data_IF_748516745101
#
_entry.id   IF_748516745101
#
_cell.length_a   1.000
_cell.length_b   1.000
_cell.length_c   1.000
_cell.angle_alpha   90.00
_cell.angle_beta   90.00
_cell.angle_gamma   90.00
#
_symmetry.space_group_name_H-M   'P 1'
#
loop_
_entity.id
_entity.type
_entity.pdbx_description
1 polymer ?
#
# COMPACT_ATOMS: atom_id res chain seq x y z
N UNK A 1 9.75 -14.00 4.26
CA UNK A 1 11.11 -14.57 4.87
C UNK A 1 12.16 -13.92 6.53
N UNK A 2 13.07 -14.34 6.40
CA UNK A 2 13.95 -14.03 7.77
C UNK A 2 14.44 -12.01 7.04
N UNK A 3 14.49 -11.86 6.04
CA UNK A 3 14.73 -10.71 5.80
C UNK A 3 13.84 -9.53 5.80
N UNK A 4 12.32 -9.69 5.81
CA UNK A 4 11.37 -8.93 5.91
C UNK A 4 11.22 -8.51 7.22
N UNK A 5 11.66 -9.59 8.04
CA UNK A 5 11.54 -9.18 10.05
C UNK A 5 12.63 -8.13 9.59
N UNK A 6 13.61 -8.70 9.38
CA UNK A 6 14.82 -7.64 9.97
C UNK A 6 14.90 -6.37 9.00
N UNK A 7 14.05 -6.03 8.20
CA UNK A 7 13.87 -4.98 7.59
C UNK A 7 12.79 -4.05 8.18
N UNK A 8 12.24 -5.04 8.90
CA UNK A 8 11.19 -4.26 9.94
C UNK A 8 11.63 -4.42 11.30
N UNK A 9 12.62 -4.99 12.03
CA UNK A 9 12.77 -4.83 13.37
C UNK A 9 13.93 -3.39 12.84
N UNK A 10 14.76 -2.89 11.80
CA UNK A 10 15.86 -2.34 11.61
C UNK A 10 14.37 -0.37 11.31
N UNK A 11 13.73 -0.82 10.92
CA UNK A 11 12.78 0.32 10.67
C UNK A 11 12.37 0.46 12.27
N UNK A 12 11.78 0.00 13.32
CA UNK A 12 11.37 0.24 14.43
C UNK A 12 12.26 0.66 15.43
N UNK A 13 13.87 0.25 15.00
CA UNK A 13 14.57 0.94 16.17
C UNK A 13 15.17 1.69 16.12
N UNK A 14 14.86 2.72 14.98
CA UNK A 14 15.33 4.33 14.14
C UNK A 14 14.00 4.74 15.06
N UNK A 15 14.79 6.05 16.06
CA UNK A 15 13.83 7.18 16.36
C UNK A 15 12.66 7.69 15.63
N UNK A 16 11.48 7.79 15.99
CA UNK A 16 10.54 8.46 15.72
C UNK A 16 10.82 10.15 14.70
N UNK A 17 10.79 10.53 14.41
CA UNK A 17 10.40 11.80 14.01
C UNK A 17 8.90 12.97 14.29
N UNK A 18 9.79 13.68 15.24
CA UNK A 18 8.90 14.72 15.60
C UNK A 18 7.59 15.46 15.06
N UNK A 19 8.19 15.41 13.80
CA UNK A 19 7.18 16.24 12.61
C UNK A 19 6.06 15.55 12.35
N UNK A 20 5.72 14.04 12.87
CA UNK A 20 5.23 13.06 12.34
C UNK A 20 3.72 13.34 13.07
N UNK A 21 3.80 13.84 14.25
CA UNK A 21 2.97 13.29 15.41
C UNK A 21 2.06 15.04 15.48
N UNK A 22 2.05 15.78 14.92
CA UNK A 22 1.81 17.10 14.60
C UNK A 22 0.81 17.49 13.45
N UNK A 23 0.35 16.49 12.73
CA UNK A 23 -0.65 17.08 11.83
C UNK A 23 -2.42 16.90 12.17
N UNK A 24 -2.52 18.63 11.97
CA UNK A 24 -4.11 18.60 11.56
C UNK A 24 -4.93 17.39 10.86
N UNK A 25 -6.36 16.79 12.02
CA UNK A 25 -7.14 16.06 10.97
C UNK A 25 -7.70 16.86 10.53
N UNK A 26 -8.25 16.26 9.03
CA UNK A 26 -9.07 16.78 7.89
C UNK A 26 -10.75 16.74 8.32
N UNK A 27 -11.05 17.87 7.69
CA UNK A 27 -12.47 17.56 7.35
C UNK A 27 -13.24 15.93 6.73
N UNK A 28 -14.08 15.75 6.83
CA UNK A 28 -14.50 14.19 5.77
C UNK A 28 -14.63 14.83 4.34
N UNK A 29 -15.46 16.20 4.10
CA UNK A 29 -15.33 16.62 2.77
C UNK A 29 -14.03 17.34 2.09
N UNK A 30 -13.32 17.71 2.93
CA UNK A 30 -11.61 17.74 2.48
C UNK A 30 -10.85 16.39 2.05
N UNK A 31 -11.60 15.45 3.23
CA UNK A 31 -10.89 13.44 2.24
C UNK A 31 -11.36 13.36 1.75
N UNK A 32 -12.96 13.58 1.35
CA UNK A 32 -13.15 13.38 -0.17
C UNK A 32 -13.16 13.98 -1.36
N UNK A 33 -12.94 15.06 -1.30
CA UNK A 33 -12.12 16.11 -2.19
C UNK A 33 -10.61 15.48 -2.96
N UNK A 34 -9.72 14.97 -1.94
CA UNK A 34 -8.10 14.57 -1.93
C UNK A 34 -8.85 13.41 -3.13
N UNK A 35 -9.85 12.32 -2.31
CA UNK A 35 -9.77 11.33 -3.48
C UNK A 35 -10.47 11.38 -4.84
N UNK A 36 -10.76 12.26 -4.98
CA UNK A 36 -11.85 12.98 -6.26
C UNK A 36 -10.99 13.69 -7.19
N UNK A 37 -10.37 14.74 -6.68
CA UNK A 37 -9.15 15.07 -7.24
C UNK A 37 -7.66 13.97 -7.88
N UNK A 38 -7.95 13.46 -7.23
CA UNK A 38 -6.47 12.46 -6.99
C UNK A 38 -7.06 11.11 -8.23
N UNK A 39 -8.47 10.90 -8.64
CA UNK A 39 -8.94 10.24 -9.24
C UNK A 39 -9.25 10.87 -10.57
N UNK A 40 -9.02 12.23 -10.96
CA UNK A 40 -9.58 13.26 -11.93
C UNK A 40 -7.74 13.43 -12.67
N UNK A 41 -6.78 13.53 -11.70
CA UNK A 41 -5.46 13.08 -12.23
C UNK A 41 -5.19 12.24 -12.54
N UNK A 42 -5.61 11.16 -12.88
CA UNK A 42 -5.37 9.81 -12.82
C UNK A 42 -6.34 9.33 -14.37
N UNK A 43 -7.14 10.92 -14.75
CA UNK A 43 -7.80 10.47 -16.09
C UNK A 43 -9.22 9.76 -16.00
N UNK A 44 -9.79 9.84 -14.72
CA UNK A 44 -11.54 9.42 -14.19
C UNK A 44 -11.54 9.63 -13.12
N UNK A 45 -12.98 9.11 -12.80
CA UNK A 45 -14.01 9.51 -12.18
C UNK A 45 -14.04 8.30 -10.84
N UNK A 46 -14.26 8.79 -9.31
CA UNK A 46 -14.66 7.59 -8.71
C UNK A 46 -15.52 8.04 -7.59
N UNK A 47 -16.37 7.27 -7.75
CA UNK A 47 -17.20 7.22 -6.99
C UNK A 47 -16.88 7.34 -5.49
N UNK A 48 -17.87 7.55 -4.20
CA UNK A 48 -17.34 7.72 -2.76
C UNK A 48 -18.38 7.46 -2.06
N UNK A 49 -18.30 6.22 -1.44
CA UNK A 49 -19.44 5.74 -0.69
C UNK A 49 -18.53 5.35 1.16
N UNK A 50 -19.66 5.68 1.98
CA UNK A 50 -19.60 5.85 3.19
C UNK A 50 -19.92 4.78 4.49
N UNK A 51 -19.24 4.24 5.03
CA UNK A 51 -19.79 2.68 5.98
C UNK A 51 -18.98 2.48 7.09
N UNK A 52 -19.80 2.10 7.71
CA UNK A 52 -19.41 1.56 9.24
C UNK A 52 -18.46 -0.05 9.50
N UNK A 53 -19.07 -0.61 8.13
CA UNK A 53 -18.38 -2.03 7.94
C UNK A 53 -16.76 -2.09 7.78
N UNK A 54 -16.10 -0.96 7.67
CA UNK A 54 -14.76 -1.20 7.40
C UNK A 54 -13.66 -1.31 8.29
N UNK A 55 -12.40 -1.94 8.28
CA UNK A 55 -11.80 -2.30 9.24
C UNK A 55 -10.50 -1.02 9.13
N UNK A 56 -9.59 -1.43 7.78
CA UNK A 56 -8.88 0.21 7.05
C UNK A 56 -10.07 1.70 7.16
N UNK A 57 -8.95 2.73 6.98
CA UNK A 57 -9.68 4.28 6.96
C UNK A 57 -10.47 4.02 5.53
N UNK A 58 -10.15 3.52 4.77
CA UNK A 58 -10.40 3.23 3.28
C UNK A 58 -10.20 1.93 2.56
N UNK A 59 -10.73 2.07 1.30
CA UNK A 59 -10.57 0.76 0.61
C UNK A 59 -11.24 1.02 -1.09
N UNK A 60 -10.08 1.01 -1.48
CA UNK A 60 -11.07 0.66 -3.10
C UNK A 60 -11.58 -0.40 -3.39
N UNK A 61 -12.66 -0.48 -4.47
CA UNK A 61 -13.52 -2.04 -4.79
C UNK A 61 -13.66 -1.57 -5.84
N UNK A 62 -14.51 -2.67 -6.50
CA UNK A 62 -15.26 -2.60 -7.93
C UNK A 62 -16.07 -1.26 -8.29
N UNK A 63 -16.67 -0.70 -7.86
CA UNK A 63 -17.55 0.38 -7.88
C UNK A 63 -16.98 1.62 -7.50
N UNK A 64 -15.90 1.87 -6.82
CA UNK A 64 -15.21 3.40 -6.52
C UNK A 64 -14.70 3.29 -4.83
N UNK A 65 -14.64 3.87 -4.19
CA UNK A 65 -13.83 3.84 -2.72
C UNK A 65 -15.01 4.07 -1.92
N UNK A 66 -14.32 2.90 -0.75
CA UNK A 66 -15.51 2.88 0.40
C UNK A 66 -14.70 3.78 1.55
N UNK A 67 -14.97 4.90 2.17
CA UNK A 67 -14.31 5.26 3.65
C UNK A 67 -15.39 4.73 4.98
N UNK A 68 -14.43 4.69 5.86
CA UNK A 68 -14.99 4.62 6.92
C UNK A 68 -15.79 5.53 7.80
N UNK A 69 -16.98 5.88 8.03
CA UNK A 69 -17.42 6.92 9.07
C UNK A 69 -16.76 7.23 10.20
N UNK A 70 -16.63 8.33 10.33
CA UNK A 70 -15.89 9.02 11.52
C UNK A 70 -14.75 8.70 12.24
N UNK A 71 -13.67 8.19 10.60
CA UNK A 71 -12.34 8.59 11.17
C UNK A 71 -11.81 9.54 10.34
N UNK A 72 -11.12 9.51 11.31
CA UNK A 72 -9.87 11.03 11.25
C UNK A 72 -8.11 10.60 10.14
N UNK A 73 -8.40 11.56 8.90
CA UNK A 73 -7.32 11.36 8.37
C UNK A 73 -6.49 12.91 8.53
N UNK A 74 -5.24 12.91 8.67
CA UNK A 74 -4.11 14.03 8.49
C UNK A 74 -4.36 14.31 6.98
N UNK A 75 -3.71 15.32 6.64
CA UNK A 75 -3.69 15.84 5.34
C UNK A 75 -2.98 14.62 4.59
N UNK A 76 -1.46 14.66 4.76
CA UNK A 76 -0.45 13.77 3.88
C UNK A 76 -1.31 12.61 4.29
N UNK A 77 -1.12 11.78 5.26
CA UNK A 77 -1.92 10.33 5.16
C UNK A 77 -3.08 10.42 4.61
N UNK A 78 -4.01 10.93 4.19
CA UNK A 78 -5.29 11.13 3.05
C UNK A 78 -4.48 11.43 1.94
N UNK A 79 -3.74 11.91 1.05
CA UNK A 79 -2.91 11.63 0.17
C UNK A 79 -1.91 10.57 -0.39
N UNK A 80 -1.66 10.07 0.82
CA UNK A 80 -0.55 8.84 0.52
C UNK A 80 -1.45 7.46 0.01
N UNK A 81 -3.21 7.70 0.96
CA UNK A 81 -3.60 6.70 0.79
C UNK A 81 -4.71 7.07 -0.77
N UNK A 82 -4.81 7.84 -0.89
CA UNK A 82 -5.57 8.01 -2.20
C UNK A 82 -4.42 7.86 -3.45
N UNK A 83 -3.03 8.18 -3.12
CA UNK A 83 -2.16 7.48 -4.27
C UNK A 83 -2.44 5.69 -4.44
N UNK A 84 -2.41 5.10 -3.11
CA UNK A 84 -2.65 3.99 -2.87
C UNK A 84 -3.72 2.89 -3.94
N UNK A 85 -5.03 3.53 -2.73
CA UNK A 85 -6.43 3.10 -3.64
C UNK A 85 -6.87 3.95 -4.71
N UNK A 86 -6.23 5.02 -4.91
CA UNK A 86 -6.87 5.06 -6.38
C UNK A 86 -6.09 4.76 -7.46
N UNK A 87 -5.09 5.65 -6.98
CA UNK A 87 -3.97 5.81 -7.76
C UNK A 87 -3.27 4.58 -8.40
N UNK A 88 -3.44 3.29 -7.92
CA UNK A 88 -3.11 1.83 -7.85
C UNK A 88 -4.19 1.06 -7.89
N UNK A 89 -5.09 0.26 -6.50
CA UNK A 89 -6.08 -0.32 -6.65
C UNK A 89 -7.35 -0.23 -7.35
N UNK A 90 -8.00 0.64 -7.48
CA UNK A 90 -8.69 1.66 -8.26
C UNK A 90 -8.55 1.25 -9.91
N UNK A 91 -7.12 2.42 -10.07
CA UNK A 91 -6.73 2.20 -11.29
C UNK A 91 -6.63 0.64 -12.30
N UNK A 92 -6.11 0.00 -11.58
CA UNK A 92 -5.63 -1.29 -12.25
C UNK A 92 -7.30 -2.00 -12.11
N UNK A 93 -8.14 -1.57 -11.43
CA UNK A 93 -9.46 -2.32 -11.23
C UNK A 93 -9.79 -1.81 -12.96
N UNK A 94 -9.98 -0.25 -13.19
CA UNK A 94 -10.58 0.50 -14.03
C UNK A 94 -10.20 -0.56 -15.59
N UNK A 95 -8.62 -0.42 -15.36
CA UNK A 95 -7.25 -0.92 -16.50
C UNK A 95 -8.25 -2.25 -16.73
N UNK A 96 -8.35 -3.52 -15.55
CA UNK A 96 -8.57 -4.75 -16.06
C UNK A 96 -9.63 -5.02 -16.64
N UNK A 97 -11.01 -3.62 -16.78
CA UNK A 97 -12.51 -3.74 -17.25
C UNK A 97 -11.89 -3.83 -18.61
N UNK A 98 -11.03 -2.84 -18.98
CA UNK A 98 -10.62 -2.89 -20.54
C UNK A 98 -9.91 -4.03 -21.12
N UNK A 99 -9.35 -4.66 -20.37
CA UNK A 99 -8.94 -5.87 -21.45
C UNK A 99 -9.74 -6.82 -21.85
N UNK A 100 -9.37 -7.91 -22.62
CA UNK A 100 -10.22 -7.95 -23.77
C UNK A 100 -10.19 -10.14 -22.76
N UNK A 101 -9.15 -10.07 -21.70
CA UNK A 101 -9.00 -11.05 -20.94
C UNK A 101 -9.85 -10.90 -19.72
N UNK A 102 -10.94 -10.99 -18.93
CA UNK A 102 -11.58 -10.85 -17.80
C UNK A 102 -10.71 -11.84 -16.62
N UNK A 103 -9.90 -12.66 -17.06
CA UNK A 103 -9.09 -13.28 -15.93
C UNK A 103 -8.39 -12.02 -15.08
N UNK A 104 -7.71 -10.94 -15.85
CA UNK A 104 -7.40 -9.70 -15.11
C UNK A 104 -8.24 -9.09 -14.30
N UNK A 105 -9.16 -9.01 -14.55
CA UNK A 105 -10.81 -8.03 -13.26
C UNK A 105 -10.45 -9.13 -11.83
N UNK A 106 -10.22 -10.54 -11.70
CA UNK A 106 -10.21 -11.55 -10.61
C UNK A 106 -8.60 -11.20 -10.18
N UNK A 107 -7.79 -11.40 -11.20
CA UNK A 107 -6.50 -11.22 -11.23
C UNK A 107 -5.10 -12.34 -10.91
N UNK A 108 -4.34 -12.42 -11.28
CA UNK A 108 -3.42 -13.53 -11.67
C UNK A 108 -2.96 -13.82 -10.08
N UNK A 109 -2.97 -15.01 -9.93
CA UNK A 109 -2.28 -16.06 -8.64
C UNK A 109 -1.04 -14.65 -8.40
N UNK A 110 -1.14 -14.63 -6.64
CA UNK A 110 -0.21 -14.34 -5.68
C UNK A 110 0.12 -12.62 -6.12
N UNK A 111 -0.93 -12.14 -6.64
CA UNK A 111 -0.97 -10.32 -7.71
C UNK A 111 -0.73 -9.16 -6.24
N UNK A 112 -1.19 -10.01 -5.04
CA UNK A 112 -1.18 -9.35 -3.31
C UNK A 112 0.52 -8.74 -3.27
N UNK A 113 0.88 -9.47 -3.50
CA UNK A 113 3.04 -8.68 -3.44
C UNK A 113 3.13 -7.73 -4.49
N UNK A 114 2.71 -7.72 -5.73
CA UNK A 114 2.72 -6.58 -6.70
C UNK A 114 2.21 -5.77 -6.22
N UNK A 115 0.23 -5.83 -5.96
CA UNK A 115 -0.50 -5.05 -6.06
C UNK A 115 -0.22 -4.20 -4.82
N UNK A 116 0.07 -4.46 -3.51
CA UNK A 116 0.34 -3.82 -2.50
C UNK A 116 2.01 -2.85 -2.57
N UNK A 117 2.83 -3.87 -3.09
CA UNK A 117 3.97 -3.36 -3.72
C UNK A 117 4.29 -1.92 -4.28
N UNK A 118 3.37 -1.72 -5.31
CA UNK A 118 2.65 -0.87 -6.31
C UNK A 118 1.97 0.40 -5.25
N UNK A 119 1.31 0.36 -4.72
CA UNK A 119 0.50 0.73 -3.79
C UNK A 119 1.72 1.67 -2.72
N UNK A 120 2.23 0.87 -2.37
CA UNK A 120 3.18 1.76 -1.57
C UNK A 120 4.31 2.40 -2.18
N UNK A 121 5.02 2.15 -3.38
CA UNK A 121 5.95 2.67 -4.18
C UNK A 121 5.06 3.98 -4.56
N UNK A 122 3.33 3.55 -4.68
CA UNK A 122 2.67 5.80 -4.95
C UNK A 122 2.80 6.45 -4.18
N UNK A 123 2.69 5.60 -3.07
CA UNK A 123 2.56 6.70 -1.48
C UNK A 123 4.14 7.36 -1.72
N UNK A 124 4.97 6.33 -1.61
CA UNK A 124 6.49 6.84 -1.64
C UNK A 124 7.09 7.78 -3.13
N UNK A 125 6.65 7.96 -3.88
CA UNK A 125 6.75 8.33 -5.13
C UNK A 125 6.03 9.42 -5.63
N UNK A 126 4.98 9.71 -4.57
CA UNK A 126 4.31 10.98 -4.94
C UNK A 126 4.60 11.70 -3.44
N UNK A 127 5.71 11.87 -2.41
CA UNK A 127 6.06 12.61 -1.48
C UNK A 127 5.38 12.28 -0.66
N UNK A 128 4.09 11.69 -0.54
CA UNK A 128 3.12 11.63 0.44
C UNK A 128 3.53 10.26 1.86
N UNK A 129 4.51 9.38 1.58
CA UNK A 129 5.11 8.54 2.69
C UNK A 129 6.00 9.13 3.55
N UNK A 130 4.91 8.48 4.94
CA UNK A 130 5.87 8.87 6.27
C UNK A 130 6.81 7.92 6.39
N UNK A 131 7.53 8.26 7.72
CA UNK A 131 7.86 7.69 8.77
C UNK A 131 7.07 6.82 9.32
N UNK A 132 6.32 7.56 9.83
CA UNK A 132 4.95 6.76 11.09
C UNK A 132 4.29 5.67 10.04
N UNK A 133 4.43 5.99 8.62
CA UNK A 133 3.83 4.90 7.83
C UNK A 133 4.78 4.00 7.52
N UNK A 134 5.55 4.18 7.56
CA UNK A 134 6.61 3.07 7.08
C UNK A 134 6.85 1.85 8.77
N UNK A 135 6.80 2.36 9.67
CA UNK A 135 6.65 1.84 10.86
C UNK A 135 5.37 1.34 11.31
N UNK A 136 4.34 1.65 10.78
CA UNK A 136 3.07 0.77 10.68
C UNK A 136 3.49 -0.57 10.26
N UNK A 137 4.00 -0.19 8.42
CA UNK A 137 4.30 -1.25 8.21
C UNK A 137 4.91 -2.64 8.71
N UNK A 138 5.76 -1.97 9.13
CA UNK A 138 6.65 -2.80 9.70
C UNK A 138 6.60 -3.64 11.06
N UNK A 139 5.73 -2.49 12.05
CA UNK A 139 4.82 -3.38 12.77
C UNK A 139 3.88 -4.53 12.58
N UNK A 140 3.32 -4.13 11.09
CA UNK A 140 2.41 -5.45 10.90
C UNK A 140 3.10 -6.62 10.39
N UNK A 141 4.30 -6.49 10.00
CA UNK A 141 5.22 -7.21 9.34
C UNK A 141 5.85 -7.76 10.69
N UNK A 142 6.17 -8.01 11.46
CA UNK A 142 6.41 -8.76 13.02
C UNK A 142 5.11 -8.83 13.65
N UNK A 143 3.68 -8.26 13.70
CA UNK A 143 2.53 -9.01 14.42
C UNK A 143 2.11 -10.31 13.26
N UNK A 144 2.45 -10.38 11.77
CA UNK A 144 2.00 -11.17 11.26
C UNK A 144 2.83 -12.77 11.15
N UNK A 145 4.21 -12.25 11.35
CA UNK A 145 5.35 -12.98 11.97
C UNK A 145 5.17 -13.16 12.83
N UNK A 146 5.04 -13.27 14.23
CA UNK A 146 4.31 -14.09 15.36
C UNK A 146 3.57 -14.84 14.98
N UNK A 147 2.20 -14.44 14.17
CA UNK A 147 1.30 -15.44 14.16
C UNK A 147 1.34 -16.57 12.98
N UNK A 148 2.47 -16.78 12.18
CA UNK A 148 3.03 -17.79 11.66
C UNK A 148 4.10 -18.67 12.38
N UNK A 149 4.89 -18.37 13.48
CA UNK A 149 5.40 -18.85 14.39
C UNK A 149 4.49 -19.30 15.88
N UNK A 150 3.33 -19.01 15.68
CA UNK A 150 2.58 -19.78 16.36
C UNK A 150 2.51 -18.76 17.88
N UNK A 151 3.16 -17.85 18.27
CA UNK A 151 3.09 -17.20 19.03
C UNK A 151 1.20 -16.89 19.71
N UNK A 152 1.40 -16.61 21.33
CA UNK A 152 -0.02 -16.92 21.51
C UNK A 152 -0.23 -14.92 21.02
N UNK A 153 -1.60 -14.47 20.89
CA UNK A 153 -1.96 -13.04 21.08
C UNK A 153 -1.01 -12.13 21.84
N UNK A 154 -1.50 -12.39 23.32
CA UNK A 154 -0.84 -11.59 24.53
C UNK A 154 0.71 -11.53 24.30
N UNK A 155 1.45 -12.54 24.09
CA UNK A 155 2.77 -11.96 23.88
C UNK A 155 2.96 -11.25 22.64
N UNK A 156 3.02 -11.14 21.66
CA UNK A 156 2.83 -10.15 20.58
C UNK A 156 2.35 -9.12 20.93
N UNK A 157 1.48 -8.80 21.86
CA UNK A 157 0.50 -7.32 22.48
C UNK A 157 2.04 -6.98 23.12
N UNK A 158 2.31 -7.83 24.34
CA UNK A 158 3.25 -7.48 25.31
C UNK A 158 4.75 -6.99 24.38
N UNK A 159 5.16 -7.91 23.39
CA UNK A 159 6.36 -7.43 22.85
C UNK A 159 6.09 -6.10 21.91
N UNK A 160 5.28 -5.82 21.46
CA UNK A 160 4.65 -4.34 20.50
C UNK A 160 5.18 -3.28 21.76
N UNK A 161 4.66 -3.28 22.72
CA UNK A 161 4.41 -2.20 23.98
C UNK A 161 5.71 -2.19 24.37
N UNK A 162 6.10 -3.51 24.85
CA UNK A 162 7.52 -3.31 26.02
C UNK A 162 8.96 -2.98 25.09
N UNK A 163 8.85 -4.22 23.75
CA UNK A 163 10.14 -4.27 23.06
C UNK A 163 10.25 -3.14 22.16
N UNK A 164 9.44 -2.36 21.39
CA UNK A 164 8.97 -1.64 20.10
C UNK A 164 8.52 -0.46 20.94
N UNK A 165 8.44 -0.23 22.30
CA UNK A 165 8.19 1.13 22.59
C UNK A 165 6.44 1.82 22.32
N UNK A 166 5.62 0.78 22.01
CA UNK A 166 4.12 0.96 21.09
C UNK A 166 3.11 1.52 22.25
N UNK A 167 2.37 2.35 22.18
CA UNK A 167 0.97 2.82 22.51
C UNK A 167 0.46 1.87 22.66
N UNK A 168 0.13 1.56 23.70
CA UNK A 168 -1.14 0.25 24.00
C UNK A 168 -2.38 -0.07 22.86
N UNK A 169 -2.80 1.22 22.82
CA UNK A 169 -4.08 1.11 22.01
C UNK A 169 -3.44 0.58 20.71
N UNK A 170 -2.57 1.36 19.91
CA UNK A 170 -2.09 1.01 18.87
C UNK A 170 -1.37 -0.53 18.83
N UNK A 171 -0.38 -0.66 20.02
CA UNK A 171 -0.27 -1.88 19.85
C UNK A 171 -1.51 -3.43 19.58
N UNK A 172 -2.31 -3.21 20.29
CA UNK A 172 -3.82 -3.62 20.88
C UNK A 172 -4.07 -3.94 19.16
N UNK A 173 -4.32 -2.62 18.14
CA UNK A 173 -5.19 -2.44 16.96
C UNK A 173 -4.12 -3.35 16.33
N UNK A 174 -2.97 -3.45 15.99
CA UNK A 174 -2.03 -4.01 15.25
C UNK A 174 -1.92 -5.70 15.23
N UNK A 175 -2.15 -5.93 16.99
CA UNK A 175 -2.09 -7.37 17.51
C UNK A 175 -3.79 -8.02 16.45
N UNK A 176 -4.40 -7.14 16.72
CA UNK A 176 -5.68 -7.56 16.67
C UNK A 176 -6.13 -7.96 15.30
N UNK A 177 -5.73 -7.10 14.21
CA UNK A 177 -5.50 -7.10 12.86
C UNK A 177 -5.03 -8.25 12.55
N UNK A 178 -3.81 -8.64 13.07
CA UNK A 178 -2.58 -9.96 12.45
C UNK A 178 -3.61 -11.35 13.00
N UNK A 179 -4.11 -11.07 13.89
CA UNK A 179 -4.74 -12.62 14.58
C UNK A 179 -5.79 -12.92 13.74
N UNK A 180 -6.53 -11.89 13.83
CA UNK A 180 -8.26 -11.95 13.15
C UNK A 180 -7.71 -12.73 11.69
N UNK A 181 -8.61 -14.00 11.91
CA UNK A 181 -8.48 -14.55 10.33
C UNK A 181 -7.43 -15.69 10.46
N UNK A 182 -6.48 -15.61 11.52
CA UNK A 182 -5.37 -17.12 11.56
C UNK A 182 -4.48 -16.24 10.52
N UNK A 183 -3.63 -15.07 10.60
CA UNK A 183 -2.79 -14.46 9.79
C UNK A 183 -3.35 -13.64 8.16
N UNK A 184 -3.58 -12.17 8.54
CA UNK A 184 -4.12 -11.80 7.23
C UNK A 184 -2.42 -11.08 6.83
N UNK A 185 -2.08 -12.24 6.06
CA UNK A 185 -0.84 -12.68 5.33
C UNK A 185 -0.43 -11.38 3.92
N UNK A 186 -1.90 -10.50 3.77
CA UNK A 186 -1.50 -9.49 2.65
C UNK A 186 -0.22 -8.25 3.66
N UNK A 187 -0.49 -8.72 5.00
CA UNK A 187 0.40 -7.58 5.35
C UNK A 187 2.00 -8.17 5.90
N UNK A 188 2.21 -8.91 6.01
CA UNK A 188 3.72 -9.61 5.45
C UNK A 188 4.44 -9.29 4.21
N UNK A 189 3.49 -9.22 3.47
CA UNK A 189 4.12 -8.87 2.03
C UNK A 189 4.20 -7.53 1.52
N UNK A 190 3.83 -6.53 2.44
CA UNK A 190 4.28 -5.24 1.92
C UNK A 190 5.74 -4.53 1.85
N UNK A 191 6.42 -5.09 2.85
CA UNK A 191 7.71 -4.47 2.68
C UNK A 191 8.71 -4.95 1.38
N UNK A 192 8.20 -6.36 1.63
CA UNK A 192 8.63 -7.52 0.10
C UNK A 192 8.30 -6.50 -1.08
N UNK A 193 7.11 -6.52 -1.46
CA UNK A 193 6.18 -5.73 -2.34
C UNK A 193 7.07 -4.84 -2.83
N UNK A 194 7.23 -3.57 -2.31
CA UNK A 194 7.26 -2.50 -1.70
C UNK A 194 8.68 -2.49 -2.47
N UNK A 195 9.84 -2.97 -1.36
CA UNK A 195 11.10 -3.21 -1.91
C UNK A 195 11.09 -3.78 -3.60
N UNK A 196 10.43 -4.81 -3.90
CA UNK A 196 10.44 -5.40 -5.13
C UNK A 196 10.27 -4.14 -6.30
N UNK A 197 9.08 -3.84 -5.92
CA UNK A 197 8.75 -2.56 -6.88
C UNK A 197 9.25 -1.28 -7.15
N UNK A 198 10.09 -1.10 -6.31
CA UNK A 198 10.96 0.29 -6.26
C UNK A 198 12.29 -0.32 -6.55
N UNK A 199 12.94 -1.60 -6.54
CA UNK A 199 14.18 -1.72 -6.99
C UNK A 199 13.93 -2.11 -8.67
N UNK A 200 13.33 -2.63 -9.29
CA UNK A 200 12.38 -2.57 -10.33
C UNK A 200 12.44 -0.82 -11.32
N UNK A 201 11.48 0.14 -10.36
CA UNK A 201 11.10 1.53 -10.83
C UNK A 201 13.09 2.18 -11.03
N UNK A 202 13.74 1.93 -10.17
CA UNK A 202 15.13 2.03 -9.88
C UNK A 202 16.27 1.32 -11.26
N UNK A 203 15.60 0.66 -11.82
CA UNK A 203 16.31 -0.24 -12.61
C UNK A 203 15.85 0.27 -14.06
N UNK A 204 15.49 1.55 -13.75
CA UNK A 204 14.81 1.87 -15.54
C UNK A 204 13.59 1.05 -15.97
N UNK A 205 13.31 -0.29 -15.08
CA UNK A 205 11.95 -0.60 -16.24
C UNK A 205 10.23 -0.20 -16.32
N UNK A 206 10.24 -0.63 -16.88
CA UNK A 206 8.56 0.17 -17.15
C UNK A 206 8.03 -0.78 -16.28
N UNK A 207 6.91 -0.17 -15.79
CA UNK A 207 5.74 -1.13 -14.54
C UNK A 207 4.42 -1.20 -15.63
N UNK A 208 4.29 -0.27 -16.65
CA UNK A 208 2.90 -0.52 -17.51
C UNK A 208 1.89 -2.02 -17.63
N UNK A 209 2.82 -2.62 -17.85
CA UNK A 209 2.04 -4.35 -17.92
C UNK A 209 1.68 -4.44 -17.03
N UNK A 210 2.27 -3.98 -15.18
CA UNK A 210 1.71 -4.34 -13.93
C UNK A 210 -0.03 -3.77 -13.88
N UNK A 211 -0.18 -2.46 -14.66
CA UNK A 211 -1.24 -1.38 -14.27
C UNK A 211 -2.33 -2.27 -15.27
N UNK A 212 -2.25 -3.21 -16.17
CA UNK A 212 -3.44 -3.65 -16.73
C UNK A 212 -4.42 -4.10 -16.24
N UNK A 213 -4.51 -4.51 -14.89
CA UNK A 213 -5.05 -5.12 -13.58
C UNK A 213 -4.42 -5.84 -12.53
N UNK A 214 -4.83 -6.79 -12.20
CA UNK A 214 -4.64 -7.36 -10.79
C UNK A 214 -3.45 -8.05 -10.68
N UNK A 215 -2.01 -7.89 -11.53
CA UNK A 215 -1.01 -8.53 -11.75
C UNK A 215 -0.04 -8.98 -10.88
N UNK A 216 0.43 -9.86 -11.23
CA UNK A 216 1.93 -10.14 -9.96
C UNK A 216 3.23 -10.32 -11.20
N UNK A 217 4.14 -9.58 -10.15
CA UNK A 217 5.59 -9.28 -11.22
C UNK A 217 6.27 -10.05 -12.20
N UNK A 218 6.09 -11.38 -11.27
CA UNK A 218 6.53 -12.63 -12.63
C UNK A 218 5.93 -13.37 -13.75
N UNK A 219 4.67 -12.26 -13.91
CA UNK A 219 3.97 -12.36 -15.02
C UNK A 219 4.71 -11.86 -16.42
N UNK A 220 5.55 -10.59 -15.92
CA UNK A 220 5.49 -9.17 -16.56
C UNK A 220 6.12 -9.64 -17.92
N UNK A 221 7.17 -10.39 -18.10
CA UNK A 221 7.49 -10.83 -19.57
C UNK A 221 6.02 -11.36 -20.05
N UNK A 222 5.48 -11.70 -19.73
CA UNK A 222 4.56 -12.60 -20.34
C UNK A 222 3.46 -11.61 -21.14
N UNK A 223 2.99 -10.84 -20.14
CA UNK A 223 2.23 -9.93 -20.02
C UNK A 223 2.28 -8.93 -21.28
N UNK A 224 3.99 -8.33 -21.27
CA UNK A 224 4.38 -7.81 -22.05
C UNK A 224 4.45 -8.60 -23.58
N UNK A 225 5.41 -9.58 -23.49
CA UNK A 225 4.62 -9.89 -24.81
C UNK A 225 3.58 -10.39 -25.24
N UNK A 226 1.82 -10.50 -24.58
CA UNK A 226 0.65 -10.65 -25.04
C UNK A 226 -0.14 -9.08 -25.43
N UNK A 227 1.05 -7.81 -24.62
CA UNK A 227 0.61 -6.45 -25.08
C UNK A 227 1.20 -6.27 -26.68
N UNK A 228 2.36 -6.89 -26.71
CA UNK A 228 2.91 -6.56 -28.16
C UNK A 228 2.64 -7.53 -29.43
N UNK A 229 1.93 -8.38 -29.02
CA UNK A 229 1.05 -9.42 -29.44
C UNK A 229 -0.40 -8.46 -30.28
N UNK A 230 -1.12 -7.94 -29.35
CA UNK A 230 -2.38 -7.48 -29.50
C UNK A 230 -3.37 -8.02 -29.07
N UNK A 231 -3.17 -8.83 -28.01
CA UNK A 231 -3.72 -9.89 -27.02
C UNK A 231 -4.18 -9.45 -26.15
N UNK A 232 -3.54 -8.45 -25.80
CA UNK A 232 -3.79 -7.41 -24.30
C UNK A 232 -3.59 -6.12 -24.68
N UNK A 233 -4.04 -4.99 -24.31
CA UNK A 233 -4.34 -3.61 -24.40
C UNK A 233 -2.96 -3.29 -23.29
N UNK A 234 -2.63 -2.23 -23.91
CA UNK A 234 -1.60 -1.38 -22.63
C UNK A 234 -2.74 -0.75 -21.75
N UNK A 235 -1.83 -0.15 -20.55
CA UNK A 235 -2.73 0.17 -19.50
C UNK A 235 -3.68 1.69 -19.82
N UNK A 236 -4.82 1.82 -19.69
CA UNK A 236 -5.37 3.38 -20.26
C UNK A 236 -5.31 4.27 -19.41
N UNK A 237 -4.80 4.00 -18.20
CA UNK A 237 -4.76 4.93 -17.10
C UNK A 237 -3.30 4.52 -16.47
N UNK A 238 -2.53 5.69 -16.03
CA UNK A 238 -1.17 5.14 -15.60
C UNK A 238 -1.50 5.77 -14.18
N UNK A 239 -0.43 5.44 -13.46
CA UNK A 239 0.21 6.22 -12.08
C UNK A 239 0.93 7.33 -12.19
N UNK A 240 0.03 8.46 -11.89
CA UNK A 240 0.71 10.12 -11.92
C UNK A 240 2.14 9.84 -11.66
N UNK A 241 2.15 9.20 -10.00
CA UNK A 241 3.23 9.03 -9.26
C UNK A 241 4.57 8.49 -9.74
N UNK A 242 4.69 7.73 -11.04
CA UNK A 242 5.13 6.49 -11.68
C UNK A 242 6.07 7.62 -12.60
N UNK A 243 4.73 8.53 -13.39
CA UNK A 243 5.38 9.17 -14.14
C UNK A 243 6.33 10.39 -14.11
N UNK A 244 5.39 10.77 -12.90
CA UNK A 244 6.10 12.06 -12.12
C UNK A 244 6.67 12.04 -10.92
N UNK A 245 7.62 11.15 -10.52
CA UNK A 245 7.94 10.81 -9.23
C UNK A 245 8.43 12.42 -8.54
N UNK A 246 8.18 12.64 -6.99
CA UNK A 246 8.13 13.66 -6.20
C UNK A 246 9.88 13.51 -6.06
N UNK A 247 10.59 14.43 -5.20
CA UNK A 247 11.57 14.15 -4.67
C UNK A 247 11.42 13.57 -3.11
N UNK A 248 11.73 12.45 -2.71
CA UNK A 248 11.15 11.84 -1.32
C UNK A 248 12.49 12.54 -0.15
N UNK A 249 11.49 12.80 1.13
CA UNK A 249 12.46 13.35 2.18
C UNK A 249 13.54 12.96 2.30
N UNK A 250 14.82 13.26 2.33
CA UNK A 250 16.37 12.53 2.21
C UNK A 250 16.22 11.45 3.75
N UNK A 251 15.51 11.57 4.54
CA UNK A 251 15.60 10.54 5.61
C UNK A 251 14.86 9.26 5.40
N UNK A 252 13.66 9.74 4.53
CA UNK A 252 12.50 8.34 4.49
C UNK A 252 13.68 7.68 2.96
N UNK A 253 14.31 8.48 1.89
CA UNK A 253 15.11 8.24 0.86
C UNK A 253 16.38 7.20 1.50
N UNK A 254 17.16 7.93 2.55
CA UNK A 254 18.21 7.00 3.31
C UNK A 254 17.86 5.26 4.09
N UNK A 255 16.68 5.70 4.56
CA UNK A 255 15.71 4.42 5.56
C UNK A 255 15.51 3.57 4.48
N UNK A 256 14.71 3.59 3.01
CA UNK A 256 14.31 3.15 2.01
C UNK A 256 15.63 2.51 1.31
N UNK A 257 16.73 3.12 0.87
CA UNK A 257 17.55 2.71 0.22
C UNK A 257 18.61 1.40 1.72
N UNK A 258 18.25 1.92 2.77
CA UNK A 258 19.03 0.82 3.58
C UNK A 258 17.93 -0.52 3.93
N UNK A 259 17.26 -0.81 3.35
CA UNK A 259 16.03 -2.15 3.29
C UNK A 259 16.96 -2.92 2.44
N UNK A 260 16.89 -4.10 2.69
CA UNK A 260 17.72 -5.14 2.17
C UNK A 260 17.63 -6.50 1.14
#
# INVERSE_FOLDING_TARGET
GRQELKDAEFLLHGAPLAADEQEETLPLVDTARIFEDTARDHGFSCSIEYTDRLVSKALAGPRGLRIRKNVRFSAQETRALAHHEIGVHYLTTLNARRQPLCVLQIGLPVNTITQEGLGVLSEYLSGNLTLQRLREIALRVIAVHEVVEGTEFRHTFQRLVEQYEIDPERAFDVTVRAYRGRGFTKDYVYLRGFRTMLLRFQSGQTLDALLIGKTHHDYQPVLERMIAKRLLHPPAFQTVAFAKPAAPDPILAYLVRSLR
#
